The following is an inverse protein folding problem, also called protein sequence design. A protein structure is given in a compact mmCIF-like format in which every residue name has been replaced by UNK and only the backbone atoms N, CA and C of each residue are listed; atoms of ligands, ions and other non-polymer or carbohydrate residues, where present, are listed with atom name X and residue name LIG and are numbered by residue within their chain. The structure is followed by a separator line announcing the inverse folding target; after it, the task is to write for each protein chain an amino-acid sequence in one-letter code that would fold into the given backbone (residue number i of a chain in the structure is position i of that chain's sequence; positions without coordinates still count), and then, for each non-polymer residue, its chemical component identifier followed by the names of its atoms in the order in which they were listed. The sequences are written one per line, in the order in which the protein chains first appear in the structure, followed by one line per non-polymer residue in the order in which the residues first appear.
data_IF_317590178800
#
_entry.id   IF_317590178800
#
_cell.length_a   1.000
_cell.length_b   1.000
_cell.length_c   1.000
_cell.angle_alpha   90.00
_cell.angle_beta   90.00
_cell.angle_gamma   90.00
#
_symmetry.space_group_name_H-M   'P 1'
#
loop_
_entity.id
_entity.type
_entity.pdbx_description
1 polymer ?
#
# COMPACT_ATOMS: atom_id res chain seq x y z
N UNK A 1 -9.72 1.04 -2.44
CA UNK A 1 -8.01 1.91 -2.77
C UNK A 1 -7.64 3.20 -3.53
N UNK A 2 -7.60 3.59 -3.62
CA UNK A 2 -7.61 5.19 -4.82
C UNK A 2 -6.40 5.83 -4.20
N UNK A 3 -5.30 5.43 -4.98
CA UNK A 3 -4.38 6.13 -5.65
C UNK A 3 -4.56 7.78 -5.63
N UNK A 4 -3.94 8.30 -4.83
CA UNK A 4 -3.64 9.80 -5.18
C UNK A 4 -3.00 10.19 -5.40
N UNK A 5 -1.43 10.06 -5.49
CA UNK A 5 -0.50 10.42 -5.91
C UNK A 5 0.62 9.35 -5.64
N UNK A 6 1.96 10.03 -6.44
CA UNK A 6 3.29 9.05 -6.41
C UNK A 6 4.46 9.45 -6.54
N UNK A 7 5.54 9.51 -5.87
CA UNK A 7 6.65 10.62 -5.60
C UNK A 7 7.74 9.17 -5.98
N UNK A 8 8.58 9.45 -6.74
CA UNK A 8 9.54 8.72 -7.20
C UNK A 8 11.10 9.03 -7.37
N UNK A 9 12.12 8.92 -6.78
CA UNK A 9 13.59 9.42 -6.80
C UNK A 9 14.44 8.42 -6.58
N UNK A 10 15.32 8.79 -7.58
CA UNK A 10 16.68 7.63 -7.58
C UNK A 10 17.57 8.05 -6.27
N UNK A 11 17.91 7.04 -5.56
CA UNK A 11 18.96 7.56 -4.43
C UNK A 11 20.40 7.60 -5.07
N UNK A 12 20.60 6.96 -6.51
CA UNK A 12 22.14 7.17 -7.01
C UNK A 12 22.62 7.98 -7.83
N UNK A 13 21.51 9.07 -8.15
CA UNK A 13 21.17 10.11 -9.13
C UNK A 13 20.31 11.20 -8.57
N UNK A 14 20.51 12.47 -9.51
CA UNK A 14 19.65 13.48 -9.24
C UNK A 14 17.93 13.50 -10.27
N UNK A 15 17.74 12.16 -9.97
CA UNK A 15 16.53 12.02 -11.03
C UNK A 15 15.44 11.77 -9.72
N UNK A 16 14.26 12.58 -10.19
CA UNK A 16 13.14 12.34 -9.59
C UNK A 16 11.56 12.54 -10.81
N UNK A 17 10.73 12.13 -10.29
CA UNK A 17 9.31 12.41 -10.83
C UNK A 17 7.87 11.92 -10.12
N UNK A 18 6.54 12.87 -10.42
CA UNK A 18 5.51 12.57 -9.55
C UNK A 18 5.03 12.72 -10.19
N UNK A 19 3.70 12.03 -10.19
CA UNK A 19 2.24 12.12 -10.67
C UNK A 19 1.90 10.27 -10.56
N UNK A 20 0.75 10.51 -10.75
CA UNK A 20 -0.15 8.64 -11.10
C UNK A 20 1.19 7.65 -11.84
N UNK A 21 1.75 8.13 -12.61
CA UNK A 21 2.71 7.45 -13.34
C UNK A 21 4.15 7.60 -13.33
N UNK A 22 4.68 7.78 -12.23
CA UNK A 22 5.54 7.87 -11.49
C UNK A 22 6.63 6.22 -11.51
N UNK A 23 5.57 5.36 -11.06
CA UNK A 23 5.68 4.37 -10.83
C UNK A 23 6.23 3.48 -11.84
N UNK A 24 5.33 3.86 -13.33
CA UNK A 24 6.29 3.31 -14.75
C UNK A 24 7.48 3.84 -14.74
N UNK A 25 7.40 5.75 -14.62
CA UNK A 25 8.94 6.07 -14.90
C UNK A 25 10.20 5.28 -13.90
N UNK A 26 9.79 5.13 -12.73
CA UNK A 26 10.88 4.85 -11.91
C UNK A 26 11.15 3.28 -12.03
N UNK A 27 10.21 2.41 -13.00
CA UNK A 27 10.50 1.15 -13.15
C UNK A 27 11.60 1.27 -14.88
N UNK A 28 11.10 2.43 -15.39
CA UNK A 28 12.13 2.50 -16.77
C UNK A 28 13.61 3.35 -16.00
N UNK A 29 13.86 4.07 -15.47
CA UNK A 29 14.86 4.50 -14.75
C UNK A 29 15.36 3.43 -14.27
N UNK A 30 15.43 2.75 -13.06
CA UNK A 30 16.21 1.23 -12.53
C UNK A 30 15.95 0.44 -14.03
N UNK A 31 15.56 0.02 -14.63
CA UNK A 31 15.72 -0.59 -16.23
C UNK A 31 17.02 0.21 -17.22
N UNK A 32 16.78 1.02 -17.11
CA UNK A 32 18.18 1.84 -18.09
C UNK A 32 19.41 2.06 -17.27
N UNK A 33 19.37 2.26 -15.89
CA UNK A 33 20.58 2.77 -15.30
C UNK A 33 21.56 1.54 -14.22
N UNK A 34 20.49 0.75 -13.95
CA UNK A 34 20.87 -0.27 -12.90
C UNK A 34 20.38 0.46 -11.29
N UNK A 35 20.15 1.72 -11.30
CA UNK A 35 20.17 2.52 -10.20
C UNK A 35 18.76 1.86 -9.66
N UNK A 36 19.12 2.55 -7.95
CA UNK A 36 18.12 2.32 -6.85
C UNK A 36 16.99 3.47 -7.14
N UNK A 37 15.64 3.03 -7.17
CA UNK A 37 14.64 4.43 -6.85
C UNK A 37 13.74 3.95 -5.86
N UNK A 38 13.94 4.63 -4.75
CA UNK A 38 12.93 4.90 -3.81
C UNK A 38 11.40 5.66 -4.18
N UNK A 39 10.45 5.20 -3.77
CA UNK A 39 9.09 5.86 -4.21
C UNK A 39 8.20 6.03 -3.27
N UNK A 40 6.96 6.69 -2.91
CA UNK A 40 6.34 7.18 -1.63
C UNK A 40 5.30 7.14 -2.81
N UNK A 41 4.24 6.15 -2.01
CA UNK A 41 2.47 5.98 -2.64
C UNK A 41 1.57 6.68 -1.41
N UNK A 42 0.69 7.98 -2.22
CA UNK A 42 -0.27 8.41 -1.32
C UNK A 42 -1.54 7.88 -2.00
N UNK A 43 -2.05 7.17 -0.69
CA UNK A 43 -3.22 6.18 -1.25
C UNK A 43 -4.54 6.80 -0.11
N UNK A 44 -5.77 6.88 -0.46
CA UNK A 44 -6.77 6.73 0.53
C UNK A 44 -7.38 5.05 0.19
N UNK A 45 -7.83 4.83 1.61
CA UNK A 45 -8.41 3.43 1.88
C UNK A 45 -9.81 3.64 3.18
N UNK A 46 -10.97 3.43 2.58
CA UNK A 46 -12.05 2.97 3.73
C UNK A 46 -12.01 1.81 3.67
N UNK A 47 -12.07 1.01 5.32
CA UNK A 47 -12.52 0.26 5.39
C UNK A 47 -13.41 0.31 6.20
N UNK A 48 -14.66 -0.74 5.51
CA UNK A 48 -15.70 -1.05 6.26
C UNK A 48 -16.03 -1.85 7.62
N UNK A 49 -17.13 -1.71 8.29
CA UNK A 49 -17.38 -2.39 9.63
C UNK A 49 -17.00 -3.97 9.29
N UNK A 50 -15.80 -4.44 10.04
CA UNK A 50 -16.19 -5.80 9.59
C UNK A 50 -17.09 -6.55 10.15
N UNK A 51 -17.54 -7.41 9.09
CA UNK A 51 -18.63 -8.25 8.91
C UNK A 51 -18.08 -9.37 9.97
N UNK A 52 -18.82 -9.27 11.23
CA UNK A 52 -18.84 -10.23 11.93
C UNK A 52 -19.67 -11.51 11.35
N UNK A 53 -19.87 -12.03 10.55
CA UNK A 53 -20.35 -13.19 10.05
C UNK A 53 -19.78 -14.43 11.19
N UNK A 54 -20.64 -14.54 11.62
CA UNK A 54 -21.43 -15.87 12.49
C UNK A 54 -19.97 -16.68 12.60
N UNK A 55 -19.67 -16.24 14.18
CA UNK A 55 -19.22 -17.42 14.90
C UNK A 55 -19.49 -17.12 16.21
N UNK A 56 -20.78 -17.49 16.58
CA UNK A 56 -21.91 -17.88 18.01
C UNK A 56 -21.24 -19.32 17.85
N UNK A 57 -19.72 -19.55 18.54
CA UNK A 57 -20.08 -20.89 19.55
C UNK A 57 -20.57 -20.55 20.90
N UNK A 58 -21.87 -20.93 21.68
CA UNK A 58 -22.35 -20.99 22.75
C UNK A 58 -20.89 -21.31 23.50
N UNK A 59 -20.37 -20.27 23.75
CA UNK A 59 -19.12 -20.52 24.96
C UNK A 59 -20.40 -21.31 26.64
N UNK A 60 -20.13 -22.74 26.96
CA UNK A 60 -20.95 -23.55 27.51
C UNK A 60 -21.04 -23.34 28.63
N UNK A 61 -23.14 -24.04 29.23
CA UNK A 61 -23.13 -23.07 30.08
C UNK A 61 -22.36 -24.70 31.32
N UNK A 62 -21.04 -24.01 31.61
CA UNK A 62 -20.65 -24.56 33.09
C UNK A 62 -19.97 -23.43 34.12
N UNK A 63 -20.78 -22.49 34.38
CA UNK A 63 -20.34 -22.11 35.62
C UNK A 63 -21.64 -22.07 36.05
N UNK A 64 -22.52 -22.77 37.55
CA UNK A 64 -23.13 -22.69 38.81
C UNK A 64 -24.14 -23.53 38.69
N UNK A 65 -25.13 -24.25 39.11
CA UNK A 65 -25.20 -24.49 40.46
C UNK A 65 -25.56 -26.01 40.39
#
# INVERSE_FOLDING_TARGET
MHLMDIDAWCVDCDWETKGKNAMGNAARHHKKTGHYVQMELYYSQTFGEPHMKGFITPLAEEVGK
#
